data_IF_060509691497
#
_entry.id   IF_060509691497
#
_cell.length_a   1.000
_cell.length_b   1.000
_cell.length_c   1.000
_cell.angle_alpha   90.00
_cell.angle_beta   90.00
_cell.angle_gamma   90.00
#
_symmetry.space_group_name_H-M   'P 1'
#
loop_
_entity.id
_entity.type
_entity.pdbx_description
1 polymer ?
#
# COMPACT_ATOMS: atom_id res chain seq x y z
N UNK A 1 -31.14 64.68 2.30
CA UNK A 1 -31.82 64.22 1.25
C UNK A 1 -29.89 63.92 0.33
N UNK A 2 -29.99 62.73 -0.06
CA UNK A 2 -28.90 62.12 -0.98
C UNK A 2 -27.37 62.11 -1.27
N UNK A 3 -26.36 61.63 -0.14
CA UNK A 3 -25.68 60.19 -0.60
C UNK A 3 -24.96 60.92 -2.14
N UNK A 4 -23.55 60.78 -1.93
CA UNK A 4 -22.83 60.54 -3.15
C UNK A 4 -21.60 59.29 -2.30
N UNK A 5 -21.78 58.34 -2.47
CA UNK A 5 -20.69 56.97 -2.30
C UNK A 5 -19.54 56.79 -3.67
N UNK A 6 -18.26 56.98 -3.69
CA UNK A 6 -17.68 55.91 -4.07
C UNK A 6 -15.82 56.37 -4.28
N UNK A 7 -15.22 56.37 -4.08
CA UNK A 7 -13.44 56.17 -4.01
C UNK A 7 -12.92 54.57 -3.71
N UNK A 8 -11.97 54.04 -4.56
CA UNK A 8 -11.11 54.10 -4.86
C UNK A 8 -10.43 52.66 -5.94
N UNK A 9 -9.75 53.32 -6.72
CA UNK A 9 -8.35 53.08 -7.23
C UNK A 9 -7.71 51.49 -7.48
N UNK A 10 -7.97 51.05 -8.74
CA UNK A 10 -6.66 50.07 -9.54
C UNK A 10 -5.16 50.47 -9.12
N UNK A 11 -4.63 49.48 -9.20
CA UNK A 11 -3.98 48.69 -10.10
C UNK A 11 -3.25 47.36 -10.41
N UNK A 12 -3.65 46.01 -11.16
CA UNK A 12 -3.13 44.84 -11.78
C UNK A 12 -1.95 44.44 -11.02
N UNK A 13 -2.33 42.87 -10.68
CA UNK A 13 -0.90 42.15 -10.77
C UNK A 13 -2.02 40.64 -11.55
N UNK A 14 -1.10 39.71 -11.96
CA UNK A 14 -1.09 38.80 -13.01
C UNK A 14 -1.97 37.66 -12.01
N UNK A 15 -2.82 36.75 -12.20
CA UNK A 15 -3.41 35.58 -11.22
C UNK A 15 -2.91 34.76 -11.92
N UNK A 16 -2.13 33.64 -12.21
CA UNK A 16 -1.89 32.47 -11.74
C UNK A 16 -2.85 32.01 -10.51
N UNK A 17 -3.63 31.32 -11.49
CA UNK A 17 -4.46 30.34 -10.73
C UNK A 17 -3.64 29.07 -9.82
N UNK A 18 -3.08 29.22 -9.08
CA UNK A 18 -2.92 28.21 -7.67
C UNK A 18 -3.50 27.25 -8.16
N UNK A 19 -2.88 26.17 -8.70
CA UNK A 19 -3.64 24.67 -8.51
C UNK A 19 -3.62 24.44 -6.63
N UNK A 20 -5.00 24.56 -6.17
CA UNK A 20 -5.41 24.74 -4.86
C UNK A 20 -5.44 22.97 -4.48
N UNK A 21 -4.77 22.63 -3.46
CA UNK A 21 -5.32 21.33 -2.80
C UNK A 21 -6.50 20.60 -2.31
N UNK A 22 -7.79 21.53 -3.18
CA UNK A 22 -9.03 20.78 -2.60
C UNK A 22 -9.30 19.70 -3.39
N UNK A 23 -8.50 19.08 -4.08
CA UNK A 23 -9.09 17.66 -4.97
C UNK A 23 -8.57 16.64 -4.34
N UNK A 24 -8.49 16.06 -2.75
CA UNK A 24 -7.83 15.17 -2.76
C UNK A 24 -8.48 14.82 -1.09
N UNK A 25 -9.34 15.62 -0.25
CA UNK A 25 -9.88 15.11 0.54
C UNK A 25 -11.43 15.45 0.53
N UNK A 26 -12.22 15.81 -0.62
CA UNK A 26 -13.84 16.06 -0.57
C UNK A 26 -14.07 14.79 -1.48
N UNK A 27 -14.24 13.67 -1.54
CA UNK A 27 -15.26 12.86 -1.58
C UNK A 27 -16.77 12.65 -1.18
N UNK A 28 -17.66 13.01 -0.48
CA UNK A 28 -18.84 12.16 -0.03
C UNK A 28 -19.89 12.59 -1.49
N UNK A 29 -19.93 11.06 -2.26
CA UNK A 29 -20.60 10.19 -2.46
C UNK A 29 -22.32 11.35 -2.33
N UNK A 30 -22.70 11.32 -3.62
CA UNK A 30 -24.20 10.97 -3.77
C UNK A 30 -24.07 10.89 -5.61
N UNK A 31 -24.58 9.51 -6.10
CA UNK A 31 -24.68 9.42 -7.31
C UNK A 31 -25.97 10.44 -7.87
N UNK A 32 -25.91 10.81 -9.10
CA UNK A 32 -26.36 11.48 -10.32
C UNK A 32 -25.37 11.71 -11.58
N UNK A 33 -25.80 10.85 -12.21
CA UNK A 33 -25.43 11.48 -14.21
C UNK A 33 -24.46 11.87 -14.33
N UNK A 34 -23.23 11.23 -15.51
CA UNK A 34 -22.98 11.26 -16.81
C UNK A 34 -23.01 12.99 -17.17
N UNK A 35 -22.39 13.18 -18.84
CA UNK A 35 -21.77 12.17 -19.25
C UNK A 35 -19.71 12.60 -19.82
N UNK A 36 -19.01 11.23 -19.73
CA UNK A 36 -18.05 11.73 -20.93
C UNK A 36 -17.44 10.18 -21.41
N UNK A 37 -16.52 10.12 -22.09
CA UNK A 37 -16.70 9.25 -23.37
C UNK A 37 -15.99 7.97 -23.05
N UNK A 38 -16.87 6.60 -23.16
CA UNK A 38 -15.96 5.26 -23.10
C UNK A 38 -15.42 5.72 -24.26
N UNK A 39 -14.03 5.69 -23.69
CA UNK A 39 -13.03 5.11 -24.68
C UNK A 39 -12.21 3.97 -24.72
N UNK A 40 -12.74 3.10 -25.33
CA UNK A 40 -12.57 2.10 -25.94
C UNK A 40 -11.35 1.76 -26.55
N UNK A 41 -10.20 1.93 -25.78
CA UNK A 41 -9.13 1.72 -26.17
C UNK A 41 -8.61 0.56 -26.78
N UNK A 42 -8.50 0.69 -28.38
CA UNK A 42 -8.51 -0.45 -29.42
C UNK A 42 -7.14 -0.84 -29.24
N UNK A 43 -7.13 -2.33 -28.42
CA UNK A 43 -5.77 -3.06 -28.78
C UNK A 43 -5.11 -3.38 -29.92
N UNK A 44 -3.62 -2.09 -30.01
CA UNK A 44 -3.08 -2.75 -30.97
C UNK A 44 -2.48 -3.70 -31.01
N UNK A 45 -3.08 -4.70 -32.17
CA UNK A 45 -2.48 -5.44 -32.50
C UNK A 45 -1.40 -6.08 -32.86
N UNK A 46 0.12 -6.11 -32.55
CA UNK A 46 0.97 -6.75 -33.11
C UNK A 46 0.60 -7.31 -35.02
N UNK A 47 0.78 -7.13 -35.81
CA UNK A 47 0.89 -7.64 -36.78
C UNK A 47 1.33 -9.06 -36.76
N UNK A 48 0.62 -10.30 -36.75
CA UNK A 48 1.03 -11.57 -37.31
C UNK A 48 2.00 -11.66 -38.23
N UNK A 49 3.08 -11.73 -38.37
CA UNK A 49 4.45 -12.10 -38.60
C UNK A 49 4.21 -13.70 -39.92
N UNK A 50 3.52 -12.81 -41.11
CA UNK A 50 3.58 -14.07 -42.12
C UNK A 50 4.64 -13.80 -43.15
N UNK A 51 5.32 -12.50 -42.89
CA UNK A 51 6.22 -12.02 -43.99
C UNK A 51 7.45 -13.02 -44.28
N UNK A 52 7.74 -13.84 -45.14
CA UNK A 52 9.26 -14.38 -45.19
C UNK A 52 10.31 -13.46 -45.25
N UNK A 53 10.36 -12.61 -45.45
CA UNK A 53 11.44 -11.32 -45.40
C UNK A 53 11.92 -11.03 -43.67
N UNK A 54 10.33 -11.23 -42.34
CA UNK A 54 10.75 -11.07 -42.02
C UNK A 54 11.64 -12.17 -40.81
N UNK A 55 11.32 -13.78 -41.77
CA UNK A 55 11.83 -14.60 -40.95
C UNK A 55 13.48 -14.81 -41.49
N UNK A 56 13.44 -13.97 -43.00
CA UNK A 56 15.08 -14.29 -42.86
C UNK A 56 15.63 -13.20 -42.10
N UNK A 57 15.15 -12.00 -41.95
CA UNK A 57 15.89 -10.64 -41.32
C UNK A 57 16.22 -11.63 -39.29
N UNK A 58 14.77 -12.02 -38.72
CA UNK A 58 15.16 -12.57 -37.53
C UNK A 58 16.25 -13.42 -37.58
N UNK A 59 16.25 -14.11 -38.30
CA UNK A 59 17.12 -15.46 -38.33
C UNK A 59 18.46 -14.89 -38.54
N UNK A 60 19.05 -13.91 -39.35
CA UNK A 60 19.80 -13.42 -39.57
C UNK A 60 20.71 -12.88 -38.09
N UNK A 61 19.98 -11.55 -37.45
CA UNK A 61 19.90 -11.23 -36.50
C UNK A 61 20.15 -12.02 -35.25
N UNK A 62 19.59 -12.82 -35.50
CA UNK A 62 19.74 -14.39 -34.05
C UNK A 62 21.25 -15.41 -34.70
N UNK A 63 21.69 -15.09 -35.81
CA UNK A 63 23.18 -15.51 -36.09
C UNK A 63 24.07 -14.50 -36.11
N UNK A 64 24.21 -13.11 -36.28
CA UNK A 64 25.03 -12.33 -35.98
C UNK A 64 24.87 -12.34 -34.17
N UNK A 65 24.06 -12.18 -33.46
CA UNK A 65 24.07 -12.01 -31.91
C UNK A 65 25.13 -13.19 -31.55
N UNK A 66 24.07 -14.52 -31.89
CA UNK A 66 25.42 -15.33 -31.74
C UNK A 66 26.97 -15.63 -31.60
N UNK A 67 27.25 -15.08 -32.96
CA UNK A 67 28.45 -14.87 -33.33
C UNK A 67 29.01 -13.76 -31.85
N UNK A 68 28.43 -12.46 -31.94
CA UNK A 68 29.12 -11.36 -30.89
C UNK A 68 29.39 -12.36 -29.55
N UNK A 69 28.39 -13.21 -29.52
CA UNK A 69 28.09 -13.80 -27.85
C UNK A 69 29.57 -15.17 -27.92
N UNK A 70 29.77 -15.42 -28.52
CA UNK A 70 30.55 -16.69 -28.93
C UNK A 70 31.81 -15.89 -28.92
N UNK A 71 32.35 -14.96 -30.11
CA UNK A 71 33.31 -13.74 -29.93
C UNK A 71 33.76 -13.21 -28.08
N UNK A 72 32.82 -13.14 -27.07
CA UNK A 72 33.00 -12.45 -26.30
C UNK A 72 33.51 -13.53 -24.86
N UNK A 73 32.68 -14.96 -25.42
CA UNK A 73 33.38 -15.99 -24.06
C UNK A 73 34.70 -16.08 -25.03
N UNK A 74 34.75 -16.50 -25.92
CA UNK A 74 36.44 -17.04 -26.70
C UNK A 74 37.75 -15.40 -25.86
N UNK A 75 36.93 -14.00 -25.99
CA UNK A 75 37.58 -13.33 -25.78
C UNK A 75 38.19 -13.12 -24.44
N UNK A 76 37.10 -13.17 -23.36
CA UNK A 76 36.84 -13.56 -22.18
C UNK A 76 37.10 -14.77 -20.86
N UNK A 77 38.32 -15.45 -21.50
CA UNK A 77 38.71 -16.54 -20.33
C UNK A 77 39.76 -15.88 -19.57
N UNK A 78 39.50 -15.22 -18.39
CA UNK A 78 40.79 -14.95 -17.40
C UNK A 78 40.69 -16.72 -16.56
N UNK A 79 41.65 -17.38 -16.57
CA UNK A 79 41.99 -18.60 -16.04
C UNK A 79 42.05 -18.13 -14.59
N UNK A 80 41.16 -17.73 -13.55
CA UNK A 80 41.48 -18.90 -12.12
C UNK A 80 40.55 -19.44 -11.54
N UNK A 81 41.42 -20.90 -11.50
CA UNK A 81 40.77 -21.91 -10.09
C UNK A 81 40.39 -21.72 -8.92
N UNK A 82 39.29 -22.04 -8.44
CA UNK A 82 38.46 -22.11 -7.28
C UNK A 82 39.56 -23.06 -6.76
N UNK A 83 40.28 -22.37 -5.64
CA UNK A 83 40.83 -23.08 -4.49
C UNK A 83 40.24 -22.89 -3.53
N UNK A 84 39.10 -23.50 -3.06
CA UNK A 84 38.13 -23.67 -1.35
C UNK A 84 38.97 -23.36 -0.19
N UNK A 85 39.14 -22.23 0.40
CA UNK A 85 39.05 -22.49 2.23
C UNK A 85 39.50 -21.26 2.47
N UNK A 86 38.59 -20.38 3.51
CA UNK A 86 39.00 -20.03 4.12
C UNK A 86 37.69 -19.45 4.97
N UNK A 87 37.24 -19.64 5.96
CA UNK A 87 36.13 -19.46 7.05
C UNK A 87 36.18 -17.83 7.41
N UNK A 88 34.87 -17.23 7.85
CA UNK A 88 35.29 -16.08 8.40
C UNK A 88 35.24 -15.85 9.57
N UNK A 89 36.17 -14.32 9.92
CA UNK A 89 36.52 -14.11 11.17
C UNK A 89 35.74 -13.50 11.76
N UNK A 90 35.57 -14.28 13.33
CA UNK A 90 34.76 -13.19 14.45
C UNK A 90 35.10 -11.86 14.46
N UNK A 91 34.26 -11.08 14.41
CA UNK A 91 34.55 -9.71 15.27
C UNK A 91 33.23 -8.58 14.49
N UNK A 92 32.38 -7.69 15.22
CA UNK A 92 32.68 -6.72 16.47
C UNK A 92 31.64 -6.87 17.34
N UNK A 93 31.74 -6.52 18.70
CA UNK A 93 30.91 -5.36 19.17
C UNK A 93 30.50 -4.24 18.27
N UNK A 94 29.22 -4.29 18.16
CA UNK A 94 28.46 -3.41 17.96
C UNK A 94 27.74 -2.49 19.63
N UNK A 95 28.00 -1.22 19.65
CA UNK A 95 28.02 -0.46 20.68
C UNK A 95 26.62 -0.76 20.83
N UNK A 96 26.08 -0.54 21.90
CA UNK A 96 24.28 -0.34 22.06
C UNK A 96 24.06 1.09 22.19
N UNK A 97 22.92 1.30 21.57
CA UNK A 97 21.77 2.40 21.32
C UNK A 97 22.02 3.25 22.38
N UNK A 98 21.90 4.54 23.14
CA UNK A 98 21.16 5.41 24.01
C UNK A 98 19.59 4.73 24.81
N UNK A 99 20.42 4.37 26.19
CA UNK A 99 18.91 3.91 27.35
C UNK A 99 17.83 4.99 26.51
N UNK A 100 16.70 4.64 25.86
CA UNK A 100 15.29 5.15 26.05
C UNK A 100 14.65 4.51 24.94
N UNK A 101 15.01 3.22 24.20
CA UNK A 101 13.92 2.32 23.31
C UNK A 101 13.83 1.02 24.10
N UNK A 102 14.42 0.88 25.29
CA UNK A 102 14.41 -0.72 25.66
C UNK A 102 12.46 -1.05 26.06
N UNK A 103 11.67 0.00 26.22
CA UNK A 103 10.47 -0.39 27.02
C UNK A 103 9.33 -0.68 25.66
N UNK A 104 9.96 -0.79 24.12
CA UNK A 104 8.33 -1.45 23.11
C UNK A 104 8.93 -2.47 23.00
N UNK A 105 10.54 -3.17 22.81
CA UNK A 105 10.62 -4.36 22.53
C UNK A 105 10.13 -5.24 23.85
N UNK A 106 10.24 -5.12 24.82
CA UNK A 106 10.15 -5.67 26.06
C UNK A 106 8.32 -6.42 25.85
N UNK A 107 7.47 -5.55 25.10
CA UNK A 107 6.19 -5.98 25.20
C UNK A 107 6.30 -6.92 24.00
N UNK A 108 6.80 -7.67 23.63
CA UNK A 108 7.08 -9.08 22.74
C UNK A 108 7.09 -10.33 23.97
N UNK A 109 7.40 -9.96 24.88
CA UNK A 109 7.14 -10.85 25.99
C UNK A 109 5.84 -11.37 25.71
N UNK A 110 5.83 -12.80 26.03
CA UNK A 110 4.55 -13.56 26.12
C UNK A 110 3.42 -13.48 26.73
N UNK A 111 3.96 -12.87 27.90
CA UNK A 111 2.54 -12.29 28.80
C UNK A 111 1.85 -11.03 28.07
N UNK A 112 2.07 -10.41 27.43
CA UNK A 112 1.30 -9.44 26.60
C UNK A 112 0.60 -9.80 25.39
N UNK A 113 0.53 -11.09 24.67
CA UNK A 113 -0.06 -12.09 23.53
C UNK A 113 -1.39 -12.32 23.88
N UNK A 114 -2.77 -11.90 23.12
CA UNK A 114 -3.89 -12.55 22.94
C UNK A 114 -4.45 -13.46 22.44
N UNK A 115 -4.56 -14.72 22.96
CA UNK A 115 -4.72 -15.78 22.28
C UNK A 115 -6.44 -15.36 21.43
N UNK A 116 -6.18 -15.90 20.13
CA UNK A 116 -7.13 -15.52 19.40
C UNK A 116 -7.10 -17.16 18.72
N UNK A 117 -8.61 -17.03 17.27
CA UNK A 117 -8.86 -18.07 16.27
C UNK A 117 -9.19 -16.54 15.40
N UNK A 118 -9.10 -17.33 14.09
CA UNK A 118 -9.59 -16.08 12.91
C UNK A 118 -10.94 -16.87 12.92
N UNK A 119 -11.97 -16.11 12.41
CA UNK A 119 -13.18 -16.69 12.54
C UNK A 119 -13.72 -15.60 10.34
N UNK A 120 -14.29 -17.21 9.91
CA UNK A 120 -14.85 -16.11 9.05
C UNK A 120 -15.92 -15.01 9.03
N UNK A 121 -15.74 -13.88 9.01
CA UNK A 121 -16.74 -12.74 8.59
C UNK A 121 -16.97 -12.61 7.08
N UNK A 122 -18.32 -13.04 6.91
CA UNK A 122 -18.54 -12.70 5.58
C UNK A 122 -18.80 -10.97 5.46
N UNK A 123 -18.78 -10.52 6.25
CA UNK A 123 -19.59 -9.20 5.68
C UNK A 123 -18.32 -8.19 5.59
N UNK A 124 -17.10 -8.66 5.97
CA UNK A 124 -15.50 -8.44 5.10
C UNK A 124 -15.26 -8.74 3.76
N UNK A 125 -15.52 -9.87 3.34
CA UNK A 125 -15.81 -10.56 2.37
C UNK A 125 -16.59 -9.95 0.68
N UNK A 126 -16.83 -8.69 0.55
CA UNK A 126 -17.65 -8.06 -0.13
C UNK A 126 -16.60 -6.62 -0.61
N UNK A 127 -17.05 -6.48 -2.12
CA UNK A 127 -16.86 -5.43 -2.62
C UNK A 127 -18.33 -4.59 -2.98
N UNK A 128 -19.12 -5.02 -2.07
CA UNK A 128 -20.92 -4.90 -2.57
C UNK A 128 -20.36 -3.13 -1.17
N UNK A 129 -20.82 -1.91 -1.84
CA UNK A 129 -21.31 -0.62 -1.10
C UNK A 129 -21.84 -0.52 -0.17
N UNK A 130 -22.67 -1.98 -0.24
CA UNK A 130 -23.84 -1.92 1.22
C UNK A 130 -22.67 -2.03 2.38
N UNK A 131 -21.37 -2.38 2.19
CA UNK A 131 -20.11 -2.72 3.29
C UNK A 131 -19.32 -1.98 3.46
N UNK A 132 -19.51 -0.69 2.84
CA UNK A 132 -18.42 0.31 2.74
C UNK A 132 -18.29 0.87 3.98
N UNK A 133 -19.21 1.36 4.85
CA UNK A 133 -19.24 1.48 6.63
C UNK A 133 -18.58 0.70 7.16
N UNK A 134 -18.01 -0.72 6.93
CA UNK A 134 -16.87 -1.29 7.66
C UNK A 134 -15.94 -1.15 7.60
N UNK A 135 -15.47 -0.22 6.85
CA UNK A 135 -14.33 -0.14 6.43
C UNK A 135 -13.62 2.10 6.17
N UNK A 136 -14.83 2.59 6.33
CA UNK A 136 -15.05 4.21 6.31
C UNK A 136 -13.65 4.32 7.44
N UNK A 137 -13.57 4.48 8.50
CA UNK A 137 -13.13 4.55 9.22
C UNK A 137 -11.39 4.43 8.53
N UNK A 138 -11.04 3.36 8.20
CA UNK A 138 -9.47 3.09 8.27
C UNK A 138 -9.53 3.83 6.57
N UNK A 139 -9.87 4.03 5.58
CA UNK A 139 -9.66 4.76 4.58
C UNK A 139 -9.38 6.50 4.86
N UNK A 140 -9.48 7.13 5.97
CA UNK A 140 -9.08 7.84 6.24
C UNK A 140 -7.92 7.96 6.95
N UNK A 141 -6.68 9.46 5.67
CA UNK A 141 -5.42 9.61 6.05
C UNK A 141 -4.86 9.65 7.19
N UNK A 142 -5.83 10.58 8.37
CA UNK A 142 -5.78 10.89 9.51
C UNK A 142 -5.66 9.39 10.70
N UNK A 143 -6.25 7.96 10.04
CA UNK A 143 -6.55 7.30 11.24
C UNK A 143 -5.29 6.84 12.02
N UNK A 144 -4.58 6.85 13.08
CA UNK A 144 -3.83 6.35 13.48
C UNK A 144 -2.61 7.31 13.80
N UNK A 145 -3.29 8.24 13.12
CA UNK A 145 -1.82 9.70 12.89
C UNK A 145 -1.66 10.17 14.49
N UNK A 146 -0.83 10.13 15.40
CA UNK A 146 -0.51 10.24 16.41
C UNK A 146 0.23 11.61 16.66
N UNK A 147 0.44 12.64 17.29
CA UNK A 147 1.02 13.42 17.98
C UNK A 147 1.64 13.37 19.06
N UNK A 148 3.11 12.69 19.47
CA UNK A 148 3.76 13.06 20.58
C UNK A 148 4.69 14.21 20.94
N UNK A 149 4.90 14.52 22.59
CA UNK A 149 5.67 14.83 22.89
C UNK A 149 6.97 14.87 22.26
N UNK A 150 7.82 15.63 22.04
CA UNK A 150 9.51 15.24 21.85
C UNK A 150 10.37 15.01 23.04
N UNK A 151 9.89 15.79 23.74
CA UNK A 151 10.33 16.90 25.02
C UNK A 151 11.43 17.39 25.30
N UNK A 152 11.50 18.40 24.04
CA UNK A 152 11.70 19.83 23.72
C UNK A 152 10.84 20.77 23.35
N UNK A 153 9.52 20.28 23.82
CA UNK A 153 8.65 21.18 23.89
C UNK A 153 7.80 21.24 22.57
N UNK A 154 8.08 20.36 21.61
CA UNK A 154 7.21 19.95 20.39
C UNK A 154 6.84 19.23 20.17
N UNK A 155 6.22 18.79 19.73
CA UNK A 155 5.16 17.97 19.15
C UNK A 155 5.60 16.97 17.53
N UNK A 156 5.83 15.49 17.55
CA UNK A 156 6.14 15.11 16.42
C UNK A 156 5.23 14.23 15.81
N UNK A 157 4.36 14.17 14.56
CA UNK A 157 3.26 13.35 13.79
C UNK A 157 3.91 12.20 13.87
N UNK A 158 3.04 11.41 13.38
CA UNK A 158 3.45 9.68 14.08
C UNK A 158 2.41 8.59 13.11
N UNK A 159 2.65 7.88 12.36
CA UNK A 159 1.73 7.32 12.21
C UNK A 159 1.81 5.90 12.98
N UNK A 160 0.70 5.20 13.50
CA UNK A 160 0.77 3.73 13.83
C UNK A 160 0.31 2.56 12.68
N UNK A 161 1.54 1.99 12.92
CA UNK A 161 1.68 1.01 11.61
C UNK A 161 0.69 -0.21 11.40
N UNK A 162 0.43 -0.35 12.47
CA UNK A 162 -1.17 -1.47 12.46
C UNK A 162 -2.34 -0.28 11.24
N UNK A 163 -2.53 1.20 11.93
CA UNK A 163 -3.53 1.56 11.03
C UNK A 163 -3.39 2.21 9.91
N UNK A 164 -2.09 2.04 9.41
CA UNK A 164 -1.68 2.19 7.95
C UNK A 164 -1.97 0.75 7.55
N UNK A 165 -1.80 -0.49 8.06
CA UNK A 165 -1.91 -1.82 7.53
C UNK A 165 -3.41 -1.62 7.31
N UNK A 166 -4.19 -1.30 8.09
CA UNK A 166 -5.53 -1.24 7.53
C UNK A 166 -6.17 -0.06 6.95
N UNK A 167 -5.65 0.71 6.54
CA UNK A 167 -5.33 1.97 5.47
C UNK A 167 -5.11 1.18 4.19
N UNK A 168 -4.08 0.91 4.21
CA UNK A 168 -3.78 0.08 2.87
C UNK A 168 -4.62 -0.98 2.80
N UNK A 169 -5.19 -2.26 3.28
CA UNK A 169 -6.00 -3.00 3.31
C UNK A 169 -7.51 -2.31 2.96
N UNK A 170 -8.21 -1.39 3.31
CA UNK A 170 -9.19 -0.67 2.45
C UNK A 170 -8.97 0.07 1.28
N UNK A 171 -7.31 0.75 1.24
CA UNK A 171 -7.50 1.15 -0.16
C UNK A 171 -7.60 0.05 -1.39
N UNK A 172 -6.64 -1.38 -1.53
CA UNK A 172 -7.14 -2.27 -1.64
C UNK A 172 -8.37 -2.48 -2.19
N UNK A 173 -9.33 -2.96 -1.27
CA UNK A 173 -10.95 -3.41 -1.44
C UNK A 173 -11.34 -1.95 -2.41
N UNK A 174 -10.97 -0.65 -2.23
CA UNK A 174 -11.68 0.03 -2.99
C UNK A 174 -11.13 0.32 -4.25
N UNK A 175 -9.64 -0.12 -4.64
CA UNK A 175 -9.06 -1.01 -5.46
C UNK A 175 -9.90 -1.35 -6.85
N UNK A 176 -10.36 -2.96 -5.73
CA UNK A 176 -10.95 -3.97 -6.88
C UNK A 176 -12.26 -3.25 -6.69
N UNK A 177 -12.91 -2.72 -5.95
CA UNK A 177 -14.33 -2.04 -6.13
C UNK A 177 -14.32 -0.98 -7.57
N UNK A 178 -13.60 -0.20 -7.54
CA UNK A 178 -13.66 0.68 -8.96
C UNK A 178 -12.94 -0.18 -10.19
N UNK A 179 -12.14 -1.07 -10.37
CA UNK A 179 -11.37 -2.15 -11.65
C UNK A 179 -12.97 -2.83 -11.51
N UNK A 180 -13.86 -3.46 -10.64
CA UNK A 180 -14.85 -4.33 -10.73
C UNK A 180 -16.48 -3.29 -11.48
N UNK A 181 -16.02 -2.10 -11.23
CA UNK A 181 -17.11 -0.82 -11.77
C UNK A 181 -16.61 -0.83 -13.14
N UNK A 182 -15.50 -1.43 -13.44
CA UNK A 182 -14.82 -0.97 -15.03
C UNK A 182 -13.77 0.27 -15.63
N UNK A 183 -13.67 0.88 -14.29
CA UNK A 183 -12.79 1.99 -13.95
C UNK A 183 -11.32 1.06 -13.99
N UNK A 184 -10.70 2.03 -15.20
CA UNK A 184 -8.98 1.58 -15.46
C UNK A 184 -8.32 2.12 -14.10
N UNK A 185 -8.06 1.11 -13.18
CA UNK A 185 -6.59 1.42 -12.16
C UNK A 185 -5.57 1.41 -12.37
N UNK A 186 -4.61 1.68 -13.80
CA UNK A 186 -3.45 1.47 -14.15
C UNK A 186 -2.94 0.09 -13.94
N UNK A 187 -1.68 0.17 -14.32
CA UNK A 187 -0.41 -1.22 -14.02
C UNK A 187 0.36 -1.41 -12.72
N UNK A 188 0.98 -0.06 -12.38
CA UNK A 188 1.85 0.24 -11.81
C UNK A 188 1.98 1.52 -10.73
N UNK A 189 3.02 1.70 -10.11
CA UNK A 189 3.01 2.60 -8.87
C UNK A 189 3.17 4.11 -10.00
N UNK A 190 3.58 3.66 -11.65
CA UNK A 190 3.54 5.07 -12.43
C UNK A 190 1.86 5.44 -12.52
N UNK A 191 0.99 4.73 -12.59
CA UNK A 191 -0.44 5.12 -13.12
C UNK A 191 -0.91 5.29 -11.92
N UNK A 192 -0.91 4.85 -10.96
CA UNK A 192 -1.31 5.21 -9.81
C UNK A 192 -0.55 4.98 -8.36
N UNK A 193 -0.14 5.80 -7.36
CA UNK A 193 0.59 6.08 -6.44
C UNK A 193 0.39 5.04 -5.56
N UNK A 194 -0.66 4.91 -4.77
CA UNK A 194 -1.70 4.85 -3.77
C UNK A 194 -1.82 2.77 -3.82
N UNK A 195 -2.44 2.41 -4.68
CA UNK A 195 -2.57 1.01 -4.58
C UNK A 195 -1.21 -0.28 -4.86
N UNK A 196 -0.57 0.39 -5.60
CA UNK A 196 0.82 -0.50 -5.67
C UNK A 196 1.54 -0.12 -4.52
N UNK A 197 1.66 0.96 -4.10
CA UNK A 197 2.45 1.20 -2.62
C UNK A 197 1.75 0.55 -1.33
N UNK A 198 0.75 0.67 -1.63
CA UNK A 198 -0.22 0.02 -0.16
C UNK A 198 0.37 -1.93 -0.51
N UNK A 199 0.23 -2.49 -1.51
CA UNK A 199 0.60 -4.04 -2.06
C UNK A 199 1.84 -4.02 -2.22
N UNK A 200 3.07 -3.46 -1.80
CA UNK A 200 4.23 -3.67 -1.39
C UNK A 200 4.59 -3.51 -0.06
N UNK A 201 3.51 -1.99 1.00
CA UNK A 201 3.62 -2.11 2.25
C UNK A 201 3.09 -3.05 3.35
N UNK A 202 1.84 -3.78 2.61
CA UNK A 202 1.37 -5.03 3.24
C UNK A 202 2.22 -5.96 3.24
N UNK A 203 2.70 -5.98 1.88
CA UNK A 203 3.95 -7.76 1.90
C UNK A 203 4.96 -7.21 2.45
N UNK A 204 5.67 -6.37 2.76
CA UNK A 204 6.82 -6.38 3.66
C UNK A 204 6.33 -6.44 5.28
N UNK A 205 5.05 -5.53 5.48
CA UNK A 205 5.08 -5.99 6.98
C UNK A 205 4.87 -7.41 7.60
N UNK A 206 3.74 -8.03 6.11
CA UNK A 206 3.48 -9.64 6.13
C UNK A 206 5.33 -10.60 6.34
N UNK A 207 6.03 -10.22 5.67
CA UNK A 207 7.02 -10.72 6.23
C UNK A 207 8.13 -10.30 6.99
N UNK A 208 8.00 -8.76 7.64
CA UNK A 208 8.41 -8.86 9.05
C UNK A 208 7.90 -9.37 9.87
N UNK A 209 6.77 -9.84 9.70
CA UNK A 209 6.32 -10.23 11.28
C UNK A 209 6.22 -12.08 11.11
N UNK A 210 6.62 -12.20 9.61
CA UNK A 210 7.08 -14.06 9.43
C UNK A 210 6.17 -15.07 10.12
N UNK A 211 4.96 -14.86 10.30
CA UNK A 211 4.38 -15.62 11.27
C UNK A 211 4.49 -17.59 11.24
N UNK A 212 4.89 -17.98 11.41
CA UNK A 212 5.48 -19.28 11.42
C UNK A 212 4.15 -20.49 11.60
N UNK A 213 3.05 -19.79 11.85
CA UNK A 213 1.89 -21.20 11.89
C UNK A 213 1.72 -21.99 11.10
N UNK A 214 1.55 -23.15 11.02
CA UNK A 214 1.15 -24.27 10.18
C UNK A 214 0.13 -24.44 10.18
N UNK A 215 -0.86 -23.96 9.15
CA UNK A 215 -2.30 -24.27 8.67
C UNK A 215 -2.83 -25.54 8.61
N UNK A 216 -4.18 -25.59 9.13
CA UNK A 216 -4.62 -26.85 8.78
C UNK A 216 -5.81 -26.60 7.91
N UNK A 217 -6.16 -27.91 7.37
CA UNK A 217 -7.11 -27.89 6.43
C UNK A 217 -8.63 -28.18 7.09
N UNK A 218 -9.05 -27.18 6.98
CA UNK A 218 -10.44 -27.55 7.50
C UNK A 218 -11.35 -27.21 6.72
N UNK A 219 -12.68 -27.82 6.94
CA UNK A 219 -14.07 -28.17 5.94
C UNK A 219 -14.69 -26.84 6.19
N UNK A 220 -15.31 -25.96 5.32
CA UNK A 220 -15.68 -24.91 5.33
C UNK A 220 -17.10 -25.02 4.30
N UNK A 221 -17.99 -24.19 4.72
CA UNK A 221 -19.68 -24.10 3.67
C UNK A 221 -19.20 -23.68 2.25
N UNK A 222 -19.11 -24.00 0.98
CA UNK A 222 -19.27 -23.44 -0.37
C UNK A 222 -19.79 -22.50 -0.51
N UNK A 223 -19.27 -21.77 -1.27
CA UNK A 223 -20.08 -20.41 -1.95
C UNK A 223 -21.25 -20.80 -2.31
N UNK A 224 -21.96 -21.88 -2.38
CA UNK A 224 -23.63 -22.24 -2.75
C UNK A 224 -24.02 -22.57 -1.61
N UNK A 225 -25.17 -22.47 -1.38
CA UNK A 225 -25.95 -22.97 -0.38
C UNK A 225 -26.78 -24.22 -0.49
N UNK A 226 -25.61 -25.22 -0.74
CA UNK A 226 -26.29 -26.70 -1.01
C UNK A 226 -25.90 -27.92 -0.32
N UNK A 227 -25.47 -27.88 1.00
CA UNK A 227 -25.19 -28.16 1.93
C UNK A 227 -23.92 -28.98 1.70
N UNK A 228 -22.88 -28.35 0.83
CA UNK A 228 -21.78 -28.95 0.21
C UNK A 228 -20.55 -28.09 0.88
N UNK A 229 -19.93 -29.27 1.70
CA UNK A 229 -18.55 -28.38 2.37
C UNK A 229 -17.01 -28.41 1.58
N UNK A 230 -16.69 -27.71 1.36
CA UNK A 230 -14.94 -27.71 0.71
C UNK A 230 -14.02 -27.85 2.00
N UNK A 231 -12.97 -28.09 1.20
CA UNK A 231 -11.61 -28.20 1.83
C UNK A 231 -11.03 -27.17 1.65
N UNK A 232 -10.37 -26.28 2.45
CA UNK A 232 -9.78 -24.85 2.78
C UNK A 232 -8.75 -24.92 3.55
N UNK A 233 -7.12 -24.01 3.70
CA UNK A 233 -6.74 -23.83 4.03
C UNK A 233 -7.20 -22.05 4.72
N UNK A 234 -7.05 -21.98 5.64
CA UNK A 234 -8.08 -20.44 6.06
C UNK A 234 -7.24 -19.95 7.60
N UNK A 235 -6.49 -20.69 8.07
CA UNK A 235 -5.86 -20.56 9.39
C UNK A 235 -7.03 -20.53 10.51
N UNK A 236 -8.54 -20.98 10.50
CA UNK A 236 -9.43 -20.83 11.58
C UNK A 236 -9.10 -21.81 12.75
N UNK A 237 -8.61 -23.48 12.00
CA UNK A 237 -8.47 -24.05 13.46
C UNK A 237 -7.71 -23.70 13.78
N UNK A 238 -6.68 -22.73 13.16
CA UNK A 238 -5.09 -22.71 14.48
C UNK A 238 -5.71 -21.88 15.77
N UNK A 239 -5.05 -21.77 17.09
CA UNK A 239 -4.79 -21.12 17.74
C UNK A 239 -3.98 -19.97 17.27
N UNK A 240 -3.93 -18.51 17.31
CA UNK A 240 -2.91 -17.13 17.25
C UNK A 240 -2.40 -16.65 18.87
N UNK A 241 -1.59 -16.37 18.67
CA UNK A 241 -0.86 -15.73 19.91
C UNK A 241 -0.61 -14.03 19.17
N UNK A 242 -1.60 -13.17 19.11
CA UNK A 242 -1.49 -12.20 18.69
C UNK A 242 -1.36 -10.75 19.86
N UNK A 243 -1.05 -9.67 19.22
CA UNK A 243 -0.49 -8.42 19.86
C UNK A 243 -2.11 -7.92 20.26
N UNK A 244 -2.32 -7.69 21.63
CA UNK A 244 -3.19 -6.57 21.51
C UNK A 244 -3.42 -5.59 21.00
N UNK A 245 -4.33 -4.84 20.57
CA UNK A 245 -4.76 -3.88 19.62
C UNK A 245 -5.35 -2.55 20.47
N UNK A 246 -6.07 -3.29 21.69
CA UNK A 246 -6.17 -2.06 22.78
C UNK A 246 -5.64 -0.60 22.96
N UNK A 247 -4.31 -1.14 23.03
CA UNK A 247 -3.64 -0.46 23.40
C UNK A 247 -3.12 1.29 22.50
N UNK A 248 -3.25 0.80 21.36
CA UNK A 248 -2.89 1.40 20.14
C UNK A 248 -4.23 2.40 19.71
N UNK A 249 -5.58 1.76 19.73
CA UNK A 249 -7.03 2.46 19.68
C UNK A 249 -7.05 3.37 20.97
N UNK A 250 -6.22 3.25 21.91
CA UNK A 250 -6.70 4.08 23.10
C UNK A 250 -5.01 5.29 23.08
N UNK A 251 -3.96 5.03 22.04
CA UNK A 251 -3.18 5.74 22.13
C UNK A 251 -3.47 6.78 20.89
N UNK A 252 -4.63 6.10 19.86
CA UNK A 252 -4.92 6.78 18.72
C UNK A 252 -5.82 8.04 19.55
N UNK A 253 -6.96 7.27 20.50
CA UNK A 253 -7.59 8.47 21.09
C UNK A 253 -6.88 9.33 21.74
N UNK A 254 -5.92 9.17 22.66
CA UNK A 254 -5.48 9.89 23.33
C UNK A 254 -4.49 11.10 22.57
N UNK A 255 -4.11 10.74 21.34
CA UNK A 255 -3.08 11.83 20.85
C UNK A 255 -3.01 11.94 19.28
N UNK A 256 -4.27 11.64 18.88
CA UNK A 256 -5.11 11.45 17.07
C UNK A 256 -5.59 12.99 17.04
N UNK A 257 -5.72 13.01 15.62
CA UNK A 257 -6.33 14.20 15.15
C UNK A 257 -7.89 14.79 15.81
N UNK A 258 -8.17 14.07 16.55
CA UNK A 258 -9.36 14.54 17.67
C UNK A 258 -9.03 14.93 19.55
N UNK A 259 -7.75 15.05 19.54
CA UNK A 259 -6.99 15.11 20.72
C UNK A 259 -6.85 16.45 20.85
N UNK A 260 -6.67 16.89 22.31
CA UNK A 260 -5.67 18.23 22.67
C UNK A 260 -4.47 18.62 21.86
N UNK A 261 -4.04 16.99 21.26
CA UNK A 261 -2.65 17.98 20.09
C UNK A 261 -3.34 17.49 19.13
N UNK A 262 -4.74 17.29 18.54
CA UNK A 262 -4.73 17.52 17.22
C UNK A 262 -4.86 18.26 16.18
N UNK A 263 -4.27 19.48 16.70
CA UNK A 263 -4.44 20.94 15.60
C UNK A 263 -2.96 20.26 15.27
N UNK A 264 -3.01 20.16 14.01
CA UNK A 264 -2.26 20.67 13.07
C UNK A 264 -2.70 20.68 11.69
N UNK A 265 -2.98 22.18 10.80
CA UNK A 265 -3.08 22.28 9.90
C UNK A 265 -2.10 21.58 8.70
N UNK A 266 -1.21 20.58 8.76
CA UNK A 266 -0.20 19.84 8.17
C UNK A 266 -1.67 19.05 7.22
N UNK A 267 -1.63 19.39 5.88
CA UNK A 267 -2.40 18.54 4.87
C UNK A 267 -1.01 17.46 4.63
N UNK A 268 -1.87 16.09 4.44
CA UNK A 268 -0.37 14.80 3.78
C UNK A 268 -0.89 15.12 2.45
N UNK A 269 0.13 15.51 1.86
CA UNK A 269 0.67 15.49 0.59
C UNK A 269 1.08 13.67 -0.29
N UNK A 270 -0.10 13.35 -0.47
CA UNK A 270 0.26 12.27 -1.78
C UNK A 270 1.18 12.40 -2.68
N UNK A 271 1.65 12.06 -3.49
CA UNK A 271 3.03 12.40 -4.10
C UNK A 271 2.29 12.16 -5.53
N UNK A 272 1.89 13.05 -6.61
CA UNK A 272 1.01 12.74 -7.62
C UNK A 272 1.51 11.58 -8.40
N UNK A 273 0.38 10.73 -9.04
CA UNK A 273 0.71 9.53 -9.69
C UNK A 273 0.52 9.93 -11.03
N UNK A 274 0.53 9.26 -12.02
CA UNK A 274 0.17 9.90 -13.52
C UNK A 274 -1.05 10.19 -13.93
#
# INVERSE_FOLDING_TARGET
>A
MSFTEQKNISDNLEQTRSSSSEDLEDYPLTGDDSPFPRGRRKRFSWPTNNNSFWKFYSLFMTAISIILLVTAIQNNVPSQICSGTEKPPLHAHLDDPPAGNHQLSDTWKHQNLVKTRFFRDLRYMSLDHETDYLWQEHQLMSTGNIRLPDGKGNTTLKGIAMFHQMHCLAGMRRALQLAKEGVDIGTDWRDDAHWPHCFDYLRESIMCYADPTLESVSLQPGPLDNGKFVKVIDGGAEVRYCRDTRPLIELERRYGPNSQYGFAKDKFEVAPGK
#
